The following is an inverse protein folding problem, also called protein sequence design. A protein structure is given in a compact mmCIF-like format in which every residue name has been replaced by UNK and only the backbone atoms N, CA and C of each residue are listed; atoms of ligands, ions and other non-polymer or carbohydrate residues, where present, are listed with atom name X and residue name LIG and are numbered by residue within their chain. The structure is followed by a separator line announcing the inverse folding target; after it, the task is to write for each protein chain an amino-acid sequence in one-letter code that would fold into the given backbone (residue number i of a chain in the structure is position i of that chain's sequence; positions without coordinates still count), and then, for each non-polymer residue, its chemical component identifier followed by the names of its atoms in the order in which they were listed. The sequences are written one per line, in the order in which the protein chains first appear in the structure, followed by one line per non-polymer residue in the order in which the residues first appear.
data_IF_463370188669
#
_entry.id   IF_463370188669
#
_cell.length_a   1.000
_cell.length_b   1.000
_cell.length_c   1.000
_cell.angle_alpha   90.00
_cell.angle_beta   90.00
_cell.angle_gamma   90.00
#
_symmetry.space_group_name_H-M   'P 1'
#
loop_
_entity.id
_entity.type
_entity.pdbx_description
1 polymer ?
#
# COMPACT_ATOMS: atom_id res chain seq x y z
N UNK A 1 30.43 -55.68 3.08
CA UNK A 1 30.38 -54.39 3.90
C UNK A 1 30.50 -53.33 2.58
N UNK A 2 31.16 -53.69 1.58
CA UNK A 2 31.43 -52.68 0.50
C UNK A 2 30.59 -52.40 -0.68
N UNK A 3 29.23 -53.41 -0.70
CA UNK A 3 27.83 -53.72 -1.60
C UNK A 3 27.09 -52.71 -0.90
N UNK A 4 27.11 -52.71 0.44
CA UNK A 4 25.98 -52.69 1.55
C UNK A 4 25.88 -50.60 1.01
N UNK A 5 27.52 -50.20 1.21
CA UNK A 5 27.36 -48.90 1.06
C UNK A 5 27.33 -48.31 -1.01
N UNK A 6 27.35 -48.69 -1.38
CA UNK A 6 26.50 -48.98 -3.08
C UNK A 6 25.39 -48.91 -3.24
N UNK A 7 24.73 -49.86 -2.58
CA UNK A 7 23.08 -50.22 -2.50
C UNK A 7 22.31 -48.71 -1.50
N UNK A 8 22.98 -47.99 -1.12
CA UNK A 8 22.19 -47.12 0.28
C UNK A 8 22.78 -45.65 -0.92
N UNK A 9 23.58 -45.38 -1.76
CA UNK A 9 24.29 -44.27 -2.08
C UNK A 9 23.37 -43.39 -3.17
N UNK A 10 22.31 -44.93 -4.24
CA UNK A 10 21.27 -43.76 -5.36
C UNK A 10 20.21 -43.51 -4.76
N UNK A 11 19.61 -43.92 -3.70
CA UNK A 11 18.39 -43.26 -3.05
C UNK A 11 18.74 -42.22 -2.42
N UNK A 12 19.70 -42.26 -1.56
CA UNK A 12 20.65 -41.18 -0.88
C UNK A 12 20.36 -39.67 -2.10
N UNK A 13 21.00 -40.00 -3.37
CA UNK A 13 21.53 -39.09 -4.34
C UNK A 13 20.03 -38.60 -4.67
N UNK A 14 19.13 -39.70 -5.10
CA UNK A 14 17.92 -39.23 -5.72
C UNK A 14 16.99 -38.12 -4.95
N UNK A 15 17.35 -38.41 -3.65
CA UNK A 15 16.75 -37.50 -1.92
C UNK A 15 16.65 -36.24 -2.30
N UNK A 16 18.24 -36.67 -1.99
CA UNK A 16 18.55 -35.17 -2.13
C UNK A 16 18.87 -33.91 -3.77
N UNK A 17 18.32 -34.54 -4.66
CA UNK A 17 17.80 -33.93 -5.67
C UNK A 17 16.83 -33.70 -5.61
N UNK A 18 15.29 -34.31 -5.32
CA UNK A 18 13.75 -34.27 -5.06
C UNK A 18 14.09 -33.46 -4.18
N UNK A 19 14.33 -32.84 -3.26
CA UNK A 19 14.74 -31.82 -2.30
C UNK A 19 14.90 -30.42 -2.46
N UNK A 20 15.83 -30.41 -3.70
CA UNK A 20 16.60 -29.38 -4.29
C UNK A 20 15.80 -28.53 -5.35
N UNK A 21 15.03 -29.92 -6.03
CA UNK A 21 13.66 -29.69 -7.44
C UNK A 21 11.95 -29.16 -6.78
N UNK A 22 11.88 -29.45 -5.53
CA UNK A 22 11.03 -28.97 -4.98
C UNK A 22 11.20 -27.39 -3.87
N UNK A 23 12.65 -27.01 -3.87
CA UNK A 23 12.16 -25.48 -3.83
C UNK A 23 11.61 -24.64 -4.17
N UNK A 24 9.82 -25.00 -3.86
CA UNK A 24 8.98 -23.63 -4.91
C UNK A 24 9.65 -22.43 -4.28
N UNK A 25 10.04 -21.18 -4.70
CA UNK A 25 9.61 -20.04 -4.26
C UNK A 25 8.85 -19.81 -3.46
N UNK A 26 8.50 -20.17 -1.82
CA UNK A 26 7.57 -19.77 -1.10
C UNK A 26 7.84 -18.28 -1.22
N UNK A 27 6.25 -17.43 -0.59
CA UNK A 27 6.39 -16.32 -1.05
C UNK A 27 7.16 -15.25 0.44
N UNK A 28 8.38 -15.54 0.70
CA UNK A 28 9.12 -14.48 1.04
C UNK A 28 9.41 -13.06 0.28
N UNK A 29 8.08 -12.58 0.22
CA UNK A 29 7.75 -11.00 -0.22
C UNK A 29 9.37 -10.41 0.19
N UNK A 30 10.52 -10.46 -0.29
CA UNK A 30 11.73 -9.64 0.00
C UNK A 30 10.99 -8.17 0.85
N UNK A 31 11.61 -7.57 1.90
CA UNK A 31 11.70 -6.62 2.05
C UNK A 31 11.51 -5.19 1.06
N UNK A 32 11.68 -5.14 -0.23
CA UNK A 32 11.78 -4.80 -1.45
C UNK A 32 10.09 -4.88 -1.91
N UNK A 33 9.39 -5.64 -1.52
CA UNK A 33 8.13 -6.16 -1.73
C UNK A 33 7.60 -5.05 -2.32
N UNK A 34 6.11 -5.11 -3.55
CA UNK A 34 5.35 -3.87 -3.93
C UNK A 34 4.92 -3.23 -2.90
N UNK A 35 5.09 -2.23 -2.09
CA UNK A 35 4.71 -1.40 -1.42
C UNK A 35 2.81 -1.30 -2.02
N UNK A 36 1.89 -1.45 -1.41
CA UNK A 36 0.74 -0.91 -1.75
C UNK A 36 0.80 0.35 -2.67
N UNK A 37 0.54 0.17 -3.93
CA UNK A 37 0.44 1.60 -4.60
C UNK A 37 -0.82 2.50 -3.87
N UNK A 38 0.02 3.54 -3.61
CA UNK A 38 -1.16 4.71 -3.71
C UNK A 38 -1.70 5.73 -4.67
N UNK A 39 -3.23 5.47 -4.53
CA UNK A 39 -3.96 6.69 -5.11
C UNK A 39 -3.06 7.93 -5.50
N UNK A 40 -3.05 8.15 -6.50
CA UNK A 40 -2.51 9.40 -6.95
C UNK A 40 -3.70 10.39 -7.55
N UNK A 41 -3.96 11.69 -6.73
CA UNK A 41 -4.74 12.44 -7.61
C UNK A 41 -4.16 13.87 -7.49
N UNK A 42 -4.37 14.64 -9.13
CA UNK A 42 -4.40 15.75 -9.24
C UNK A 42 -5.34 16.66 -9.72
N UNK A 43 -4.81 17.90 -8.35
CA UNK A 43 -5.90 18.92 -8.44
C UNK A 43 -5.57 20.01 -9.75
N UNK A 44 -6.38 19.98 -10.97
CA UNK A 44 -6.56 20.83 -12.07
C UNK A 44 -7.47 21.96 -12.13
N UNK A 45 -7.27 23.21 -12.61
CA UNK A 45 -8.22 23.96 -13.03
C UNK A 45 -8.90 24.17 -14.18
N UNK A 46 -10.19 23.73 -13.11
CA UNK A 46 -11.81 23.61 -14.23
C UNK A 46 -11.61 24.54 -15.77
N UNK A 47 -11.03 25.56 -15.80
CA UNK A 47 -10.79 26.69 -16.95
C UNK A 47 -9.71 26.13 -17.65
N UNK A 48 -8.73 24.92 -17.13
CA UNK A 48 -7.56 24.74 -17.84
C UNK A 48 -7.08 23.61 -17.29
N UNK A 49 -7.08 22.24 -17.74
CA UNK A 49 -6.89 21.10 -17.87
C UNK A 49 -5.39 20.84 -17.38
N UNK A 50 -4.37 21.25 -18.54
CA UNK A 50 -3.08 20.98 -18.02
C UNK A 50 -2.67 22.21 -17.06
N UNK A 51 -2.97 22.61 -16.77
CA UNK A 51 -2.71 23.61 -15.26
C UNK A 51 -3.20 22.88 -13.60
N UNK A 52 -1.99 23.13 -12.87
CA UNK A 52 -2.62 22.47 -11.56
C UNK A 52 -2.87 23.49 -10.65
N UNK A 53 -3.85 23.12 -9.97
CA UNK A 53 -4.79 23.96 -9.33
C UNK A 53 -4.60 23.59 -7.01
N UNK A 54 -4.11 24.28 -6.67
CA UNK A 54 -4.30 24.61 -5.12
C UNK A 54 -5.64 24.23 -4.79
N UNK A 55 -5.92 23.48 -3.82
CA UNK A 55 -6.88 23.28 -2.81
C UNK A 55 -6.71 23.92 -1.28
N UNK A 56 -7.09 24.48 -0.89
CA UNK A 56 -7.17 25.27 0.36
C UNK A 56 -7.97 24.66 1.61
N UNK A 57 -7.47 24.58 2.14
CA UNK A 57 -8.01 24.19 3.95
C UNK A 57 -8.83 22.53 3.43
N UNK A 58 -7.40 21.72 2.76
CA UNK A 58 -8.27 20.19 2.45
C UNK A 58 -8.24 19.10 3.75
N UNK A 59 -9.05 18.84 4.44
CA UNK A 59 -9.06 17.38 5.36
C UNK A 59 -9.20 16.42 4.34
N UNK A 60 -8.50 15.03 4.57
CA UNK A 60 -8.78 13.74 3.87
C UNK A 60 -8.90 12.88 5.41
N UNK A 61 -10.57 12.01 4.99
CA UNK A 61 -10.95 11.53 6.36
C UNK A 61 -11.19 9.78 5.52
N UNK A 62 -10.42 8.99 6.08
CA UNK A 62 -10.91 7.93 5.52
C UNK A 62 -12.42 7.16 5.59
N UNK A 63 -13.17 7.16 4.73
CA UNK A 63 -14.55 6.51 5.24
C UNK A 63 -14.46 5.14 6.19
N UNK A 64 -15.39 5.02 7.35
CA UNK A 64 -15.47 4.61 8.72
C UNK A 64 -14.46 4.46 8.99
N UNK A 65 -13.57 5.59 9.31
CA UNK A 65 -12.55 5.94 10.25
C UNK A 65 -12.77 7.56 10.36
N UNK A 66 -12.47 7.12 12.09
CA UNK A 66 -12.97 8.08 12.92
C UNK A 66 -11.91 9.60 12.73
N UNK A 67 -11.01 9.04 12.32
CA UNK A 67 -9.29 9.89 12.42
C UNK A 67 -8.79 9.99 10.99
N UNK A 68 -8.38 11.80 10.93
CA UNK A 68 -7.75 12.19 9.82
C UNK A 68 -6.50 11.51 9.80
N UNK A 69 -6.50 11.45 8.04
CA UNK A 69 -5.43 10.98 7.50
C UNK A 69 -4.19 11.54 8.20
N UNK A 70 -2.85 11.27 8.15
CA UNK A 70 -1.91 11.60 8.80
C UNK A 70 -0.99 12.16 7.50
N UNK A 71 -1.00 13.49 7.67
CA UNK A 71 -0.59 14.68 6.94
C UNK A 71 -1.37 15.28 5.97
N UNK A 72 -2.79 15.39 5.96
CA UNK A 72 -3.73 16.18 6.25
C UNK A 72 -4.41 16.73 6.75
N UNK A 73 -4.14 17.13 7.83
CA UNK A 73 -4.24 17.80 8.70
C UNK A 73 -4.49 19.67 8.64
N UNK A 74 -5.60 19.60 7.56
CA UNK A 74 -5.81 21.02 6.89
C UNK A 74 -4.88 21.74 6.18
N UNK A 75 -4.63 20.64 5.23
CA UNK A 75 -3.15 21.38 4.90
C UNK A 75 -3.69 21.94 2.69
N UNK A 76 -2.77 22.62 2.34
CA UNK A 76 -2.85 23.27 0.86
C UNK A 76 -2.28 22.31 -0.04
N UNK A 77 -2.76 21.79 -0.77
CA UNK A 77 -2.04 21.12 -2.01
C UNK A 77 -3.22 20.93 -3.35
N UNK A 78 -2.09 20.48 -4.18
CA UNK A 78 -2.59 20.38 -5.95
C UNK A 78 -2.49 18.96 -6.03
N UNK A 79 -2.01 18.21 -5.65
CA UNK A 79 -2.05 16.77 -5.40
C UNK A 79 -1.99 15.92 -3.83
N UNK A 80 -2.69 14.78 -4.51
CA UNK A 80 -3.24 14.02 -3.59
C UNK A 80 -2.51 12.55 -3.73
N UNK A 81 -1.28 12.08 -2.57
CA UNK A 81 -1.04 10.66 -2.58
C UNK A 81 -1.68 9.77 -1.14
N UNK A 82 -2.66 9.16 -1.55
CA UNK A 82 -3.58 8.50 -0.58
C UNK A 82 -3.15 6.76 -0.75
N UNK A 83 -2.75 6.28 0.34
CA UNK A 83 -2.42 4.75 0.51
C UNK A 83 -3.93 4.10 0.58
N UNK A 84 -3.63 2.71 0.14
CA UNK A 84 -4.95 2.09 -0.12
C UNK A 84 -4.84 0.77 0.98
N UNK A 85 -6.52 0.51 1.15
CA UNK A 85 -6.53 -0.40 1.72
C UNK A 85 -6.52 -1.70 1.75
N UNK A 86 -5.46 -2.16 2.27
CA UNK A 86 -4.76 -3.83 1.86
C UNK A 86 -5.78 -4.91 2.45
N UNK A 87 -6.15 -4.85 3.39
CA UNK A 87 -7.43 -5.71 4.60
C UNK A 87 -8.79 -5.85 3.44
N UNK A 88 -9.04 -4.90 2.30
CA UNK A 88 -10.30 -4.78 1.72
C UNK A 88 -10.37 -5.06 0.36
N UNK A 89 -11.63 -5.36 0.03
CA UNK A 89 -11.33 -5.49 -1.50
C UNK A 89 -11.79 -3.53 -2.35
N UNK A 90 -12.21 -2.76 -1.25
CA UNK A 90 -12.73 -1.33 -1.23
C UNK A 90 -11.71 -0.39 -0.45
N UNK A 91 -11.04 0.66 -0.78
CA UNK A 91 -10.60 2.03 -0.37
C UNK A 91 -11.63 3.27 -0.54
N UNK A 92 -11.92 3.83 0.55
CA UNK A 92 -13.30 5.15 0.14
C UNK A 92 -12.16 5.94 1.24
N UNK A 93 -12.54 7.01 0.85
CA UNK A 93 -11.97 9.02 1.17
C UNK A 93 -13.06 9.94 0.80
N UNK A 94 -13.31 10.77 2.13
CA UNK A 94 -14.06 12.16 2.18
C UNK A 94 -13.34 13.01 2.05
N UNK A 95 -12.85 13.98 0.74
CA UNK A 95 -12.18 14.92 0.58
C UNK A 95 -13.16 16.02 1.10
N UNK A 96 -12.49 16.78 2.10
CA UNK A 96 -13.23 17.69 2.59
C UNK A 96 -12.76 18.90 2.32
N UNK A 97 -12.54 20.08 1.67
CA UNK A 97 -12.30 21.20 1.34
C UNK A 97 -13.04 22.72 2.00
N UNK A 98 -11.97 23.86 2.19
CA UNK A 98 -12.58 24.61 3.59
C UNK A 98 -12.69 24.20 4.44
N UNK A 99 -11.93 23.42 5.39
CA UNK A 99 -12.36 23.13 6.53
C UNK A 99 -11.85 24.16 7.45
N UNK A 100 -12.70 24.53 8.76
CA UNK A 100 -12.43 25.98 9.36
C UNK A 100 -12.75 25.06 10.86
N UNK A 101 -11.92 25.17 11.76
CA UNK A 101 -12.23 24.50 12.95
C UNK A 101 -12.81 26.04 13.95
N UNK A 102 -14.12 26.50 14.05
CA UNK A 102 -15.09 27.11 14.71
C UNK A 102 -13.89 27.62 16.31
N UNK A 103 -14.30 28.67 16.90
CA UNK A 103 -12.74 29.37 18.50
C UNK A 103 -13.28 28.51 19.60
N UNK A 104 -14.30 27.21 19.42
CA UNK A 104 -14.32 26.10 20.03
C UNK A 104 -13.99 24.83 19.77
N UNK A 105 -13.35 24.99 18.96
CA UNK A 105 -12.74 23.47 18.19
C UNK A 105 -13.26 22.78 17.80
N UNK A 106 -14.63 22.95 17.15
CA UNK A 106 -15.76 22.40 16.57
C UNK A 106 -15.66 22.33 14.72
N UNK A 107 -15.28 21.11 14.43
CA UNK A 107 -15.32 20.89 13.18
C UNK A 107 -16.48 21.78 12.30
N UNK A 108 -16.31 22.41 11.36
CA UNK A 108 -17.33 23.00 10.24
C UNK A 108 -16.78 22.98 8.85
#
# INVERSE_FOLDING_TARGET
MKYFKILFIPPIMILIVGITISCERDDICPAITPTTPNLIIDLLDYTDEDSSKNVFKLVVIGVDNDEVLSGYEIVTSNQLVLPLKTTDNTTQYALINNYVLDDNDTPR
#
